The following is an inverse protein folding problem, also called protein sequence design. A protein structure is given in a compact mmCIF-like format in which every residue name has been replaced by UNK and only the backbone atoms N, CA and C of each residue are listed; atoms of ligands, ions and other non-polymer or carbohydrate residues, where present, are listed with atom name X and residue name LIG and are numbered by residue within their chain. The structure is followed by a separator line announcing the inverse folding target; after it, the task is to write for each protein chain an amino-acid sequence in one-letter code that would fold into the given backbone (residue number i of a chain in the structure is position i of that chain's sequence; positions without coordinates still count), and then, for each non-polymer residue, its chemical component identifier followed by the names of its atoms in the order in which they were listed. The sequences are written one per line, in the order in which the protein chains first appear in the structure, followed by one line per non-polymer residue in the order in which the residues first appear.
data_IF_046047573002
#
_entry.id   IF_046047573002
#
_cell.length_a   1.000
_cell.length_b   1.000
_cell.length_c   1.000
_cell.angle_alpha   90.00
_cell.angle_beta   90.00
_cell.angle_gamma   90.00
#
_symmetry.space_group_name_H-M   'P 1'
#
loop_
_entity.id
_entity.type
_entity.pdbx_description
1 polymer ?
#
# COMPACT_ATOMS: atom_id res chain seq x y z
N UNK A 1 -0.98 18.05 -7.85
CA UNK A 1 -0.70 16.83 -6.77
C UNK A 1 -0.19 15.85 -7.99
N UNK A 2 0.71 15.32 -7.29
CA UNK A 2 1.47 14.38 -8.69
C UNK A 2 1.10 12.78 -7.33
N UNK A 3 0.79 11.72 -8.78
CA UNK A 3 0.51 10.27 -8.19
C UNK A 3 1.47 9.51 -8.64
N UNK A 4 1.86 8.70 -7.88
CA UNK A 4 2.79 7.65 -8.61
C UNK A 4 2.07 6.17 -8.28
N UNK A 5 2.15 5.28 -9.08
CA UNK A 5 1.04 4.03 -8.74
C UNK A 5 2.52 2.92 -9.20
N UNK A 6 2.38 2.01 -8.24
CA UNK A 6 3.61 0.93 -7.99
C UNK A 6 2.37 -0.51 -7.89
N UNK A 7 3.16 -1.68 -7.94
CA UNK A 7 2.47 -2.80 -7.84
C UNK A 7 3.57 -3.97 -7.87
N UNK A 8 3.43 -5.03 -7.51
CA UNK A 8 3.86 -6.32 -7.99
C UNK A 8 5.42 -6.20 -7.61
N UNK A 9 5.58 -5.71 -5.67
CA UNK A 9 6.80 -6.08 -4.91
C UNK A 9 7.22 -7.29 -4.64
N UNK A 10 6.23 -8.63 -4.76
CA UNK A 10 6.80 -9.58 -4.36
C UNK A 10 8.08 -9.81 -3.09
N UNK A 11 8.21 -8.83 -1.79
CA UNK A 11 8.73 -9.00 -1.02
C UNK A 11 9.14 -10.23 -0.13
N UNK A 12 10.30 -10.56 -0.75
CA UNK A 12 10.54 -12.38 0.03
C UNK A 12 10.67 -12.91 -0.89
N UNK A 13 10.64 -12.63 -2.06
CA UNK A 13 11.42 -13.45 -3.27
C UNK A 13 12.28 -14.30 -3.25
N UNK A 14 12.34 -15.67 -3.69
CA UNK A 14 13.60 -16.48 -3.40
C UNK A 14 13.58 -17.45 -5.37
N UNK A 15 14.17 -17.21 -5.90
CA UNK A 15 14.99 -17.53 -7.03
C UNK A 15 15.33 -18.44 -6.55
N UNK A 16 15.62 -19.70 -7.17
CA UNK A 16 16.64 -20.91 -7.18
C UNK A 16 17.10 -21.02 -5.85
N UNK A 17 16.50 -21.06 -5.01
CA UNK A 17 16.30 -21.17 -3.47
C UNK A 17 17.54 -20.01 -2.90
N UNK A 18 17.48 -18.87 -3.72
CA UNK A 18 18.50 -17.78 -3.17
C UNK A 18 17.60 -16.60 -3.42
N UNK A 19 17.71 -15.90 -1.81
CA UNK A 19 16.62 -14.76 -1.54
C UNK A 19 17.24 -13.49 -2.31
N UNK A 20 16.25 -12.98 -2.87
CA UNK A 20 16.73 -11.26 -3.52
C UNK A 20 16.11 -10.74 -2.37
N UNK A 21 16.31 -10.45 -0.94
CA UNK A 21 16.19 -9.71 -0.04
C UNK A 21 16.88 -8.14 0.26
N UNK A 22 17.77 -8.58 -0.63
CA UNK A 22 19.07 -7.61 -0.73
C UNK A 22 19.04 -6.42 -1.76
N UNK A 23 18.77 -7.29 -2.79
CA UNK A 23 18.00 -6.78 -3.99
C UNK A 23 17.41 -5.85 -3.60
N UNK A 24 16.14 -6.14 -3.33
CA UNK A 24 14.72 -5.65 -2.91
C UNK A 24 14.79 -4.29 -1.89
N UNK A 25 15.63 -4.42 -0.79
CA UNK A 25 16.25 -3.59 -0.07
C UNK A 25 16.76 -2.27 -1.18
N UNK A 26 17.85 -2.34 -2.04
CA UNK A 26 18.44 -1.85 -2.82
C UNK A 26 17.71 -0.77 -3.60
N UNK A 27 16.43 -1.48 -4.12
CA UNK A 27 15.38 -1.35 -5.36
C UNK A 27 14.93 -0.34 -4.17
N UNK A 28 13.63 -0.83 -2.95
CA UNK A 28 13.42 0.39 -2.43
C UNK A 28 13.62 1.23 -2.04
N UNK A 29 15.14 1.91 -1.35
CA UNK A 29 15.67 2.49 -1.09
C UNK A 29 16.14 3.77 -2.14
N UNK A 30 16.02 3.03 -3.38
CA UNK A 30 15.67 4.10 -4.70
C UNK A 30 14.63 4.28 -5.12
N UNK A 31 13.85 4.14 -4.54
CA UNK A 31 12.29 4.13 -5.15
C UNK A 31 12.15 5.25 -4.09
N UNK A 32 12.49 5.30 -2.27
CA UNK A 32 12.34 6.27 -1.52
C UNK A 32 12.85 7.21 -2.29
N UNK A 33 14.08 7.33 -2.75
CA UNK A 33 14.76 8.92 -2.89
C UNK A 33 13.70 9.56 -4.19
N UNK A 34 13.59 8.55 -5.40
CA UNK A 34 12.54 8.52 -6.54
C UNK A 34 11.43 9.63 -6.15
N UNK A 35 11.10 8.79 -4.91
CA UNK A 35 9.25 9.32 -4.72
C UNK A 35 9.51 10.66 -3.79
N UNK A 36 11.36 11.03 -3.00
CA UNK A 36 10.87 12.52 -2.72
C UNK A 36 11.47 13.28 -3.33
N UNK A 37 12.40 13.01 -4.62
CA UNK A 37 12.84 13.93 -5.66
C UNK A 37 11.69 14.49 -6.56
N UNK A 38 10.94 13.36 -7.33
CA UNK A 38 9.75 13.79 -7.93
C UNK A 38 8.37 14.21 -7.12
N UNK A 39 8.54 14.83 -5.87
CA UNK A 39 7.59 15.14 -4.59
C UNK A 39 6.12 14.98 -4.98
N UNK A 40 6.10 13.52 -4.89
CA UNK A 40 4.85 12.74 -4.57
C UNK A 40 4.11 12.97 -3.97
N UNK A 41 3.05 13.29 -4.36
CA UNK A 41 1.75 13.71 -3.36
C UNK A 41 1.09 12.94 -2.57
N UNK A 42 0.46 11.95 -3.10
CA UNK A 42 -0.22 10.29 -3.35
C UNK A 42 0.63 9.18 -3.81
N UNK A 43 0.67 8.33 -3.18
CA UNK A 43 1.30 6.90 -3.86
C UNK A 43 0.65 5.89 -3.96
N UNK A 44 0.28 5.02 -4.66
CA UNK A 44 -0.54 3.82 -4.45
C UNK A 44 0.42 2.55 -4.57
N UNK A 45 0.37 1.30 -3.64
CA UNK A 45 0.79 0.26 -3.86
C UNK A 45 -0.18 -0.25 -3.86
N UNK A 46 -0.56 -1.19 -5.57
CA UNK A 46 -1.57 -1.66 -6.21
C UNK A 46 -1.31 -3.35 -5.95
N UNK A 47 -1.14 -4.14 -5.00
CA UNK A 47 -1.14 -5.33 -4.67
C UNK A 47 0.32 -6.47 -5.07
N UNK A 48 -0.09 -7.39 -4.39
CA UNK A 48 1.55 -7.93 -4.54
C UNK A 48 2.75 -7.67 -3.76
N UNK A 49 2.54 -6.76 -2.58
CA UNK A 49 3.09 -6.10 -1.84
C UNK A 49 4.21 -7.59 -1.52
N UNK A 50 4.11 -8.81 -0.75
CA UNK A 50 4.51 -10.12 -1.18
C UNK A 50 4.39 -11.15 -1.58
N UNK A 51 5.39 -12.05 -1.56
CA UNK A 51 5.68 -13.09 -2.67
C UNK A 51 5.04 -14.35 -2.22
N UNK A 52 4.55 -14.22 -1.43
CA UNK A 52 3.56 -15.48 -0.24
C UNK A 52 2.29 -14.91 0.58
N UNK A 53 1.19 -15.83 0.60
CA UNK A 53 0.53 -15.20 1.88
C UNK A 53 1.19 -15.44 3.01
N UNK A 54 2.28 -16.15 3.54
CA UNK A 54 2.90 -15.90 4.73
C UNK A 54 4.49 -15.41 4.47
N UNK A 55 4.21 -14.34 4.49
CA UNK A 55 5.93 -13.75 4.41
C UNK A 55 6.51 -13.79 5.42
N UNK A 56 7.87 -13.32 5.58
CA UNK A 56 9.03 -13.86 6.22
C UNK A 56 9.13 -12.70 7.00
N UNK A 57 9.56 -12.71 8.26
CA UNK A 57 9.47 -11.28 9.40
C UNK A 57 10.11 -10.45 8.52
N UNK A 58 11.49 -10.47 7.86
CA UNK A 58 12.15 -9.91 7.35
C UNK A 58 11.68 -9.21 6.21
N UNK A 59 10.84 -9.70 5.19
CA UNK A 59 10.23 -9.09 4.03
C UNK A 59 8.99 -7.97 5.29
N UNK A 60 8.69 -8.48 5.89
CA UNK A 60 7.36 -7.58 6.82
C UNK A 60 8.16 -6.56 7.12
N UNK A 61 9.50 -6.08 7.86
CA UNK A 61 10.14 -5.95 8.44
C UNK A 61 10.95 -4.53 7.50
N UNK A 62 10.87 -4.91 6.27
CA UNK A 62 11.64 -3.98 4.85
C UNK A 62 10.24 -3.15 4.64
N UNK A 63 9.28 -3.58 4.57
CA UNK A 63 8.10 -2.92 3.97
C UNK A 63 7.46 -2.20 4.98
N UNK A 64 7.18 -2.16 6.22
CA UNK A 64 7.02 -1.39 7.15
C UNK A 64 7.86 -0.16 7.37
N UNK A 65 9.11 -0.26 7.46
CA UNK A 65 10.55 0.75 7.25
C UNK A 65 10.05 1.72 6.29
N UNK A 66 10.08 0.62 4.87
CA UNK A 66 9.97 1.49 3.67
C UNK A 66 8.70 2.63 3.69
N UNK A 67 7.25 1.85 4.05
CA UNK A 67 6.16 2.51 4.10
C UNK A 67 6.42 4.21 4.82
N UNK A 68 7.35 3.33 6.14
CA UNK A 68 7.52 4.58 6.82
C UNK A 68 8.52 6.05 6.69
N UNK A 69 9.46 5.53 5.89
CA UNK A 69 10.25 6.98 4.87
C UNK A 69 9.23 7.54 3.94
N UNK A 70 8.41 6.51 3.16
CA UNK A 70 7.62 6.97 2.08
C UNK A 70 6.67 8.12 2.50
N UNK A 71 6.08 8.12 3.87
CA UNK A 71 5.18 8.63 4.62
C UNK A 71 5.62 10.26 4.61
N UNK A 72 7.07 10.23 4.94
CA UNK A 72 7.43 11.70 5.53
C UNK A 72 6.48 12.91 6.14
N UNK A 73 6.52 11.59 7.78
CA UNK A 73 6.22 11.96 8.88
C UNK A 73 4.43 11.96 8.73
N UNK A 74 3.73 11.42 7.89
CA UNK A 74 2.77 11.58 7.74
C UNK A 74 1.65 12.60 6.57
N UNK A 75 2.86 13.42 5.67
CA UNK A 75 2.74 14.35 5.13
C UNK A 75 2.48 13.89 3.73
N UNK A 76 2.93 12.38 3.39
CA UNK A 76 2.37 11.99 1.97
C UNK A 76 1.41 10.77 1.97
N UNK A 77 0.43 10.88 1.33
CA UNK A 77 -1.06 10.15 1.57
C UNK A 77 -0.52 8.81 0.99
N UNK A 78 -0.49 7.54 1.28
CA UNK A 78 -0.23 6.42 0.97
C UNK A 78 -1.41 5.32 1.08
N UNK A 79 -1.86 4.86 -0.20
CA UNK A 79 -2.68 3.75 -0.30
C UNK A 79 -1.93 2.30 -0.91
N UNK A 80 -2.61 1.38 0.54
CA UNK A 80 -1.54 0.19 -0.07
C UNK A 80 -2.98 -0.85 -0.01
N UNK A 81 -3.23 -1.45 -1.26
CA UNK A 81 -4.26 -2.61 -1.38
C UNK A 81 -3.53 -4.14 -1.93
N UNK A 82 -4.47 -5.28 -1.03
CA UNK A 82 -3.64 -6.22 -1.25
C UNK A 82 -4.24 -7.11 -2.47
N UNK A 83 -2.92 -7.45 -3.18
CA UNK A 83 -2.84 -8.30 -4.23
C UNK A 83 -3.22 -9.93 -4.43
N UNK A 84 -3.44 -10.62 -4.99
CA UNK A 84 -3.79 -12.21 -4.89
C UNK A 84 -2.69 -13.21 -4.26
N UNK A 85 -1.33 -12.94 -3.94
CA UNK A 85 0.08 -12.82 -3.28
C UNK A 85 -0.21 -12.69 -1.69
N UNK A 86 -0.57 -11.54 -1.82
CA UNK A 86 -0.91 -10.89 0.10
C UNK A 86 -2.01 -11.92 0.92
N UNK A 87 -1.93 -11.79 2.19
CA UNK A 87 -2.68 -12.40 2.83
C UNK A 87 -3.66 -10.63 3.35
N UNK A 88 -4.45 -10.70 2.98
CA UNK A 88 -5.53 -9.27 3.20
C UNK A 88 -4.97 -9.22 4.80
N UNK A 89 -6.04 -9.73 5.34
CA UNK A 89 -6.23 -9.53 7.16
C UNK A 89 -4.50 -8.79 7.77
N UNK A 90 -3.72 -9.90 6.96
CA UNK A 90 -2.62 -9.64 8.03
C UNK A 90 -1.94 -8.14 6.70
N UNK A 91 -2.05 -7.58 5.88
CA UNK A 91 -1.68 -6.89 5.31
C UNK A 91 -2.73 -5.40 5.86
N UNK A 92 -3.59 -5.97 6.39
CA UNK A 92 -4.86 -4.74 7.25
C UNK A 92 -4.23 -4.57 8.81
N UNK A 93 -3.90 -5.78 9.25
CA UNK A 93 -3.15 -6.30 10.91
C UNK A 93 -2.84 -4.35 11.43
N UNK A 94 -1.17 -3.89 10.77
CA UNK A 94 -1.50 -2.48 11.31
C UNK A 94 -1.54 -1.33 11.18
N UNK A 95 -3.00 -1.43 10.24
CA UNK A 95 -3.69 0.03 10.15
C UNK A 95 -3.54 1.09 11.06
N UNK A 96 -3.84 0.63 12.23
CA UNK A 96 -4.37 1.48 13.46
C UNK A 96 -2.90 2.34 13.54
N UNK A 97 -1.63 1.71 13.64
CA UNK A 97 -0.65 2.23 13.59
C UNK A 97 -0.16 3.23 12.38
N UNK A 98 -0.36 2.37 11.12
CA UNK A 98 0.20 3.20 9.93
C UNK A 98 -1.24 4.35 9.89
N UNK A 99 -2.63 4.42 10.13
CA UNK A 99 -3.08 5.29 10.33
C UNK A 99 -2.62 6.81 10.41
N UNK A 100 -1.74 6.98 11.88
CA UNK A 100 -1.03 7.63 12.38
C UNK A 100 0.03 8.36 11.12
N UNK A 101 0.31 8.34 10.47
CA UNK A 101 1.56 7.85 9.05
C UNK A 101 1.24 8.43 7.62
N UNK A 102 -0.04 8.72 8.02
CA UNK A 102 -0.74 9.12 6.62
C UNK A 102 -0.92 7.59 4.93
N UNK A 103 -1.23 6.82 6.14
CA UNK A 103 -1.30 5.08 5.33
C UNK A 103 -3.01 4.62 5.25
N UNK A 104 -3.24 4.62 4.06
CA UNK A 104 -4.86 3.43 4.12
C UNK A 104 -4.43 1.99 3.62
N UNK A 105 -4.66 1.47 4.40
CA UNK A 105 -4.63 -0.22 4.38
C UNK A 105 -5.83 -0.71 3.60
N UNK A 106 -6.14 -1.44 2.53
CA UNK A 106 -7.38 -1.95 2.02
C UNK A 106 -7.21 -3.40 1.12
N UNK A 107 -7.19 -4.28 2.25
CA UNK A 107 -7.24 -5.83 2.39
C UNK A 107 -7.80 -6.97 1.38
N UNK A 108 -9.24 -6.41 1.10
CA UNK A 108 -10.75 -7.25 0.46
C UNK A 108 -11.08 -5.85 -0.05
N UNK A 109 -11.82 -6.53 -1.03
CA UNK A 109 -12.88 -5.79 -1.78
C UNK A 109 -13.94 -5.26 -1.00
N UNK A 110 -14.31 -3.73 -1.46
CA UNK A 110 -14.84 -3.09 -0.35
C UNK A 110 -14.74 -2.80 1.03
N UNK A 111 -13.71 -3.07 1.22
CA UNK A 111 -12.83 -3.13 2.83
C UNK A 111 -13.23 -1.01 3.02
N UNK A 112 -13.97 -0.87 3.98
CA UNK A 112 -14.28 0.35 4.65
C UNK A 112 -13.12 1.25 5.07
N UNK A 113 -13.03 1.99 4.96
CA UNK A 113 -12.00 2.29 5.46
C UNK A 113 -12.22 3.76 6.27
N UNK A 114 -12.28 3.55 7.57
CA UNK A 114 -12.56 4.10 8.84
C UNK A 114 -12.47 5.77 8.47
N UNK A 115 -13.69 6.93 8.86
CA UNK A 115 -13.70 8.11 8.64
C UNK A 115 -12.55 8.86 9.52
N UNK A 116 -11.77 9.81 9.40
CA UNK A 116 -11.09 10.27 10.90
C UNK A 116 -9.76 11.04 9.94
N UNK A 117 -8.79 11.22 10.67
CA UNK A 117 -7.39 11.67 10.57
C UNK A 117 -6.52 10.50 10.39
N UNK A 118 -5.49 11.19 9.51
CA UNK A 118 -4.65 9.59 8.55
C UNK A 118 -3.30 10.82 9.06
N UNK A 119 -2.30 10.85 9.23
CA UNK A 119 -1.24 12.19 9.58
C UNK A 119 -1.74 12.86 9.69
N UNK A 120 -1.53 13.75 8.17
CA UNK A 120 -2.04 14.87 8.33
C UNK A 120 -3.44 15.04 7.02
N UNK A 121 -3.33 14.18 6.91
CA UNK A 121 -5.06 13.94 5.89
C UNK A 121 -6.34 13.38 6.30
N UNK A 122 -7.26 13.63 6.06
CA UNK A 122 -8.73 13.39 6.70
C UNK A 122 -9.35 12.93 5.72
N UNK A 123 -9.94 11.56 5.95
CA UNK A 123 -11.07 10.28 5.48
C UNK A 123 -11.90 10.68 5.95
N UNK A 124 -13.08 11.63 5.13
CA UNK A 124 -14.09 11.86 5.01
C UNK A 124 -15.76 11.05 4.81
N UNK A 125 -15.40 10.69 4.01
CA UNK A 125 -16.42 9.38 3.61
C UNK A 125 -15.32 8.23 3.06
N UNK A 126 -15.94 7.13 3.48
CA UNK A 126 -16.17 6.15 3.04
C UNK A 126 -17.10 4.92 2.96
N UNK A 127 -17.35 4.26 1.78
CA UNK A 127 -18.27 3.59 1.79
C UNK A 127 -18.37 2.84 0.18
N UNK A 128 -19.01 3.19 -0.54
CA UNK A 128 -18.87 2.76 -2.01
C UNK A 128 -17.59 3.50 -3.05
N UNK A 129 -17.15 4.12 -2.15
CA UNK A 129 -16.02 4.38 -2.33
C UNK A 129 -14.88 5.24 -1.34
N UNK A 130 -13.76 5.72 -1.59
CA UNK A 130 -13.11 6.36 -0.95
C UNK A 130 -13.42 7.77 -1.24
N UNK A 131 -13.31 8.57 0.08
CA UNK A 131 -13.18 10.29 -0.04
C UNK A 131 -12.16 10.65 0.80
N UNK A 132 -10.97 11.61 0.27
CA UNK A 132 -9.96 12.07 1.24
C UNK A 132 -9.65 13.79 0.87
N UNK A 133 -9.22 14.46 2.06
CA UNK A 133 -9.12 15.98 2.17
C UNK A 133 -7.65 15.55 2.52
N UNK A 134 -6.53 15.63 1.64
CA UNK A 134 -5.33 15.55 1.84
C UNK A 134 -4.85 17.32 2.43
N UNK A 135 -3.36 16.99 3.35
CA UNK A 135 -2.97 18.37 3.84
C UNK A 135 -2.37 19.10 2.32
N UNK A 136 -2.60 18.93 1.05
CA UNK A 136 -2.94 20.18 0.34
C UNK A 136 -3.73 20.96 -0.51
N UNK A 137 -5.02 20.33 0.27
CA UNK A 137 -5.93 21.25 0.27
C UNK A 137 -7.13 20.87 -0.85
N UNK A 138 -6.38 19.93 -1.89
CA UNK A 138 -7.85 19.49 -2.67
C UNK A 138 -8.14 17.62 -2.47
N UNK A 139 -9.56 17.57 -2.76
CA UNK A 139 -10.30 16.66 -2.13
C UNK A 139 -10.16 15.74 -3.38
N UNK A 140 -9.43 14.32 -3.02
CA UNK A 140 -9.39 13.04 -3.53
C UNK A 140 -10.50 12.78 -3.29
N UNK A 141 -11.27 11.33 -4.54
CA UNK A 141 -11.72 10.69 -4.63
C UNK A 141 -11.59 9.59 -5.11
N UNK A 142 -11.51 8.68 -4.80
CA UNK A 142 -11.45 7.41 -5.41
C UNK A 142 -13.26 6.34 -5.33
N UNK A 143 -13.74 6.59 -6.68
CA UNK A 143 -15.12 6.42 -6.66
C UNK A 143 -15.32 4.86 -6.19
N UNK A 144 -14.33 3.98 -6.92
CA UNK A 144 -14.75 2.66 -6.27
C UNK A 144 -12.92 1.70 -5.66
N UNK A 145 -13.06 1.71 -4.89
CA UNK A 145 -12.12 0.64 -4.06
C UNK A 145 -12.26 -0.82 -4.57
N UNK A 146 -12.10 -1.66 -5.88
CA UNK A 146 -12.62 -2.14 -6.35
C UNK A 146 -11.33 -3.43 -6.49
N UNK A 147 -10.30 -4.47 -5.88
CA UNK A 147 -9.32 -5.18 -6.40
C UNK A 147 -10.34 -6.74 -6.76
N UNK A 148 -9.84 -7.19 -7.71
CA UNK A 148 -10.21 -8.02 -8.56
C UNK A 148 -8.80 -9.13 -8.51
N UNK A 149 -9.39 -9.81 -7.09
CA UNK A 149 -7.72 -11.04 -7.49
C UNK A 149 -7.80 -11.84 -8.85
N UNK A 150 -6.86 -11.92 -9.64
CA UNK A 150 -6.62 -13.17 -10.32
C UNK A 150 -6.19 -14.39 -9.89
N UNK A 151 -7.09 -15.40 -9.78
CA UNK A 151 -6.56 -16.50 -8.83
C UNK A 151 -5.82 -17.04 -10.03
N UNK A 152 -4.35 -17.78 -9.44
CA UNK A 152 -3.18 -18.36 -10.03
C UNK A 152 -3.74 -19.39 -11.29
N UNK A 153 -5.46 -19.52 -10.99
CA UNK A 153 -5.40 -20.70 -12.67
C UNK A 153 -6.25 -19.57 -13.77
N UNK A 154 -6.00 -18.41 -13.38
CA UNK A 154 -6.48 -17.84 -14.26
C UNK A 154 -7.72 -17.02 -14.31
N UNK A 155 -8.34 -18.02 -13.52
CA UNK A 155 -9.92 -17.54 -13.20
C UNK A 155 -9.86 -16.37 -12.23
N UNK A 156 -10.79 -15.61 -12.98
CA UNK A 156 -11.70 -14.52 -12.37
C UNK A 156 -12.48 -14.49 -10.93
N UNK A 157 -12.56 -14.68 -9.90
CA UNK A 157 -13.49 -14.58 -8.62
C UNK A 157 -14.10 -13.90 -9.09
N UNK A 158 -15.61 -14.75 -9.28
CA UNK A 158 -17.04 -13.73 -9.28
C UNK A 158 -17.25 -12.45 -8.44
N UNK A 159 -17.61 -11.54 -8.31
CA UNK A 159 -17.72 -10.54 -7.08
C UNK A 159 -19.28 -11.23 -6.57
#
# INVERSE_FOLDING_TARGET
MRILHTADWHLGKNIEGHSRMDEQACFLADFVEIVKDEKIDLLIIAGDVYDSYNPPARAEELFYETLKQLSDGGKRLILVIAGNHDNPQRLEAPGPLARDHGILMAGVPKTIIPTGAYGQHQVVAAGEGLCVIPASADTIRFPHLNYIPILDNGAVSPI
#
